data_IF_867719405951
#
_entry.id   IF_867719405951
#
_cell.length_a   1.000
_cell.length_b   1.000
_cell.length_c   1.000
_cell.angle_alpha   90.00
_cell.angle_beta   90.00
_cell.angle_gamma   90.00
#
_symmetry.space_group_name_H-M   'P 1'
#
loop_
_entity.id
_entity.type
_entity.pdbx_description
1 polymer ?
#
# COMPACT_ATOMS: atom_id res chain seq x y z
N UNK A 1 9.96 -13.26 -9.51
CA UNK A 1 10.56 -11.64 -9.53
C UNK A 1 10.09 -10.68 -8.72
N UNK A 2 10.62 -9.91 -8.18
CA UNK A 2 9.91 -8.29 -7.71
C UNK A 2 11.28 -7.08 -8.29
N UNK A 3 9.97 -6.31 -8.61
CA UNK A 3 10.52 -5.02 -8.72
C UNK A 3 10.54 -3.80 -7.74
N UNK A 4 10.95 -3.13 -7.54
CA UNK A 4 10.96 -1.76 -6.58
C UNK A 4 11.29 -0.35 -6.95
N UNK A 5 10.44 -0.06 -8.40
CA UNK A 5 11.12 1.60 -8.91
C UNK A 5 9.00 1.36 -9.58
N UNK A 6 9.54 2.37 -10.51
CA UNK A 6 8.23 2.67 -10.85
C UNK A 6 8.19 4.68 -11.39
N UNK A 7 7.27 4.64 -12.01
CA UNK A 7 6.62 5.99 -12.27
C UNK A 7 5.59 6.63 -12.43
N UNK A 8 4.52 7.25 -12.15
CA UNK A 8 2.93 7.67 -12.85
C UNK A 8 2.99 7.28 -13.84
N UNK A 9 1.17 6.19 -14.43
CA UNK A 9 1.24 5.64 -15.59
C UNK A 9 1.21 7.04 -16.85
N UNK A 10 0.66 8.20 -16.61
CA UNK A 10 1.25 9.05 -17.48
C UNK A 10 2.40 9.54 -17.79
N UNK A 11 3.11 9.92 -17.27
CA UNK A 11 4.93 10.23 -17.05
C UNK A 11 5.51 9.11 -17.82
N UNK A 12 5.32 7.28 -17.73
CA UNK A 12 5.71 6.46 -18.43
C UNK A 12 4.90 6.59 -19.73
N UNK A 13 3.36 7.21 -19.96
CA UNK A 13 2.84 7.36 -21.39
C UNK A 13 2.70 5.58 -22.02
N UNK A 14 1.83 5.47 -22.88
CA UNK A 14 0.83 4.57 -23.22
C UNK A 14 2.05 3.48 -23.67
N UNK A 15 3.25 3.61 -24.69
CA UNK A 15 4.21 2.96 -25.03
C UNK A 15 5.05 2.41 -24.05
N UNK A 16 4.97 2.96 -23.28
CA UNK A 16 6.38 2.17 -21.90
C UNK A 16 5.02 0.90 -21.28
N UNK A 17 3.99 1.53 -20.87
CA UNK A 17 3.24 0.67 -20.13
C UNK A 17 2.64 -0.05 -20.80
N UNK A 18 2.22 -0.75 -22.28
CA UNK A 18 2.35 -1.69 -22.65
C UNK A 18 3.37 -2.68 -23.07
N UNK A 19 4.40 -2.30 -23.34
CA UNK A 19 6.10 -2.51 -23.26
C UNK A 19 5.85 -3.41 -21.96
N UNK A 20 5.41 -2.74 -20.48
CA UNK A 20 6.29 -3.35 -19.08
C UNK A 20 5.00 -4.69 -19.19
N UNK A 21 3.34 -4.23 -19.35
CA UNK A 21 2.35 -5.26 -19.47
C UNK A 21 3.31 -6.58 -20.35
N UNK A 22 3.67 -6.14 -21.61
CA UNK A 22 3.46 -7.40 -22.19
C UNK A 22 4.71 -8.21 -21.45
N UNK A 23 5.45 -7.54 -21.07
CA UNK A 23 6.94 -8.30 -20.04
C UNK A 23 6.37 -9.42 -19.33
N UNK A 24 5.09 -8.45 -17.92
CA UNK A 24 5.08 -8.90 -17.04
C UNK A 24 3.86 -10.55 -17.75
N UNK A 25 2.94 -10.32 -19.09
CA UNK A 25 2.05 -11.10 -19.64
C UNK A 25 3.33 -12.64 -20.04
N UNK A 26 4.11 -12.35 -20.67
CA UNK A 26 5.60 -13.06 -20.80
C UNK A 26 5.71 -13.81 -19.60
N UNK A 27 6.24 -12.87 -18.83
CA UNK A 27 6.83 -13.98 -17.51
C UNK A 27 5.96 -15.03 -16.90
N UNK A 28 4.53 -14.18 -16.58
CA UNK A 28 3.25 -14.95 -15.82
C UNK A 28 3.14 -16.55 -17.02
N UNK A 29 3.20 -16.18 -18.34
CA UNK A 29 3.48 -17.48 -18.95
C UNK A 29 4.19 -18.48 -19.00
N UNK A 30 5.33 -17.70 -18.76
CA UNK A 30 6.41 -18.94 -18.26
C UNK A 30 6.54 -19.34 -17.14
N UNK A 31 5.32 -18.84 -16.43
CA UNK A 31 5.04 -19.42 -14.86
C UNK A 31 6.10 -18.71 -13.57
N UNK A 32 6.64 -17.56 -13.97
CA UNK A 32 6.97 -16.40 -12.80
C UNK A 32 6.24 -15.77 -12.72
N UNK A 33 6.08 -15.76 -11.14
CA UNK A 33 4.90 -14.71 -10.32
C UNK A 33 5.96 -12.95 -10.30
N UNK A 34 5.59 -12.29 -10.85
CA UNK A 34 5.77 -10.70 -10.65
C UNK A 34 5.11 -10.06 -9.90
N UNK A 35 6.07 -9.46 -8.34
CA UNK A 35 5.61 -8.62 -7.49
C UNK A 35 6.24 -7.44 -7.97
N UNK A 36 5.31 -6.08 -7.95
CA UNK A 36 5.58 -5.04 -7.83
C UNK A 36 5.41 -3.78 -6.61
N UNK A 37 6.09 -2.80 -6.46
CA UNK A 37 5.99 -2.13 -5.12
C UNK A 37 5.07 -0.84 -5.74
N UNK A 38 4.03 -0.79 -5.21
CA UNK A 38 2.68 -0.17 -5.08
C UNK A 38 3.69 1.45 -5.36
N UNK A 39 4.63 2.05 -4.94
CA UNK A 39 5.02 3.51 -4.54
C UNK A 39 5.08 3.89 -3.73
N UNK A 40 6.10 5.00 -3.39
CA UNK A 40 6.01 5.49 -1.72
C UNK A 40 5.38 6.97 -1.67
N UNK A 41 4.11 6.96 -2.93
CA UNK A 41 3.83 8.89 -2.97
C UNK A 41 2.36 8.65 -2.95
N UNK A 42 1.81 7.69 -1.96
CA UNK A 42 -0.01 7.57 -1.84
C UNK A 42 -0.49 7.65 -3.39
N UNK A 43 -1.54 8.63 -3.85
CA UNK A 43 -2.26 8.44 -4.50
C UNK A 43 -1.77 9.32 -5.88
N UNK A 44 -0.60 10.08 -5.61
CA UNK A 44 0.20 10.99 -6.07
C UNK A 44 1.81 10.64 -6.72
N UNK A 45 1.96 9.68 -7.67
CA UNK A 45 2.52 9.34 -8.55
C UNK A 45 3.34 9.95 -9.42
N UNK A 46 2.71 10.84 -10.23
CA UNK A 46 2.67 11.87 -11.02
C UNK A 46 3.71 13.20 -10.06
N UNK A 47 3.48 12.74 -8.80
CA UNK A 47 4.47 14.26 -8.44
C UNK A 47 5.64 13.15 -7.36
N UNK A 48 6.56 12.58 -7.61
CA UNK A 48 7.71 11.79 -7.06
C UNK A 48 7.93 12.54 -6.37
N UNK A 49 7.94 12.14 -5.03
CA UNK A 49 9.13 13.05 -3.66
C UNK A 49 8.65 13.90 -3.64
N UNK A 50 7.37 14.76 -4.30
CA UNK A 50 7.15 16.00 -4.26
C UNK A 50 6.32 16.14 -2.54
N UNK A 51 7.10 17.45 -1.90
CA UNK A 51 6.36 17.99 -0.54
C UNK A 51 4.96 18.46 -0.80
N UNK A 52 4.77 18.75 -1.99
CA UNK A 52 3.54 19.11 -2.57
C UNK A 52 2.78 18.70 -3.48
N UNK A 53 1.96 17.73 -3.55
CA UNK A 53 2.03 17.52 -5.27
C UNK A 53 0.74 18.35 -5.84
N UNK A 54 1.02 18.45 -6.96
CA UNK A 54 0.34 19.66 -7.91
C UNK A 54 -0.38 18.67 -9.30
N UNK A 55 -0.40 17.52 -8.94
CA UNK A 55 -0.81 16.72 -10.75
C UNK A 55 -1.86 15.88 -10.27
N UNK A 56 -2.82 15.94 -9.04
CA UNK A 56 -3.84 15.33 -8.74
C UNK A 56 -3.37 13.69 -8.65
N UNK A 57 -4.11 12.75 -8.36
CA UNK A 57 -4.55 11.24 -8.33
C UNK A 57 -3.66 10.83 -9.82
N UNK A 58 -2.70 9.84 -8.82
CA UNK A 58 -2.51 9.00 -10.52
C UNK A 58 -1.62 7.76 -9.49
N UNK A 59 -1.15 6.67 -9.97
CA UNK A 59 -0.72 5.93 -9.71
C UNK A 59 0.77 4.90 -10.17
N UNK A 60 1.40 4.48 -9.88
CA UNK A 60 2.26 3.67 -11.14
C UNK A 60 1.88 2.88 -12.06
N UNK A 61 2.57 2.83 -13.73
CA UNK A 61 2.56 2.17 -14.70
C UNK A 61 2.63 1.08 -14.48
N UNK A 62 3.86 1.04 -13.59
CA UNK A 62 5.01 -0.01 -13.52
C UNK A 62 4.46 -1.34 -12.69
N UNK A 63 2.90 -1.14 -11.53
CA UNK A 63 2.20 -2.39 -10.93
C UNK A 63 0.56 -2.05 -10.89
N UNK A 64 0.22 -1.45 -12.26
CA UNK A 64 -1.28 -1.37 -12.70
C UNK A 64 -1.73 -2.09 -13.81
N UNK A 65 -0.62 -2.96 -14.21
CA UNK A 65 -0.79 -3.94 -15.31
C UNK A 65 -1.63 -5.33 -14.65
N UNK A 66 -2.72 -5.75 -15.40
CA UNK A 66 -3.06 -7.21 -14.90
C UNK A 66 -2.26 -8.49 -14.85
N UNK A 67 -1.31 -8.44 -15.36
CA UNK A 67 0.03 -9.72 -15.20
C UNK A 67 0.68 -9.55 -14.08
N UNK A 68 0.51 -8.22 -13.07
CA UNK A 68 1.50 -8.19 -11.69
C UNK A 68 0.41 -8.59 -10.41
N UNK A 69 1.53 -8.48 -9.62
CA UNK A 69 0.83 -7.81 -7.83
C UNK A 69 1.16 -7.11 -7.25
N UNK A 70 0.57 -5.66 -7.59
CA UNK A 70 0.97 -5.33 -6.70
C UNK A 70 0.96 -5.08 -5.07
N UNK A 71 1.88 -4.55 -4.82
CA UNK A 71 2.27 -4.36 -3.45
C UNK A 71 2.16 -2.91 -2.48
N UNK A 72 1.39 -2.74 -1.77
CA UNK A 72 1.00 -1.96 -1.40
C UNK A 72 1.70 -1.71 0.07
N UNK A 73 1.81 -0.57 0.92
CA UNK A 73 2.31 -0.31 2.45
C UNK A 73 1.60 -0.09 3.51
N UNK A 74 1.92 -1.03 4.55
CA UNK A 74 0.98 -0.75 6.11
C UNK A 74 2.11 -0.04 6.95
N UNK A 75 1.88 0.40 7.79
CA UNK A 75 2.58 0.77 9.62
C UNK A 75 1.29 -0.13 10.64
N UNK A 76 2.01 -0.30 11.76
CA UNK A 76 1.87 -0.74 12.55
C UNK A 76 0.87 0.56 13.37
N UNK A 77 -0.21 -0.12 14.15
CA UNK A 77 -1.31 0.95 14.65
C UNK A 77 -1.42 1.39 16.11
N UNK A 78 -0.20 -0.19 16.76
CA UNK A 78 0.18 0.48 18.14
C UNK A 78 0.52 1.16 18.86
N UNK A 79 1.23 2.15 18.49
CA UNK A 79 1.84 3.45 18.83
C UNK A 79 0.17 4.79 19.23
N UNK A 80 -0.41 4.65 17.55
CA UNK A 80 -1.79 5.25 17.32
C UNK A 80 -2.66 4.93 18.81
N UNK A 81 -2.93 3.64 18.21
CA UNK A 81 -3.71 3.69 19.53
C UNK A 81 -3.51 3.03 20.93
N UNK A 82 -1.96 3.18 21.48
CA UNK A 82 -1.63 3.70 22.33
C UNK A 82 -1.16 2.34 23.31
N UNK A 83 -1.25 1.34 23.01
CA UNK A 83 -1.30 -0.31 23.12
C UNK A 83 0.09 -0.55 22.54
N UNK A 84 1.26 -0.05 22.10
CA UNK A 84 2.90 -0.54 22.09
C UNK A 84 3.20 -1.58 23.13
N UNK A 85 2.99 -1.09 24.42
CA UNK A 85 2.96 -2.11 25.51
C UNK A 85 2.91 -3.47 25.59
N UNK A 86 1.33 -3.72 24.75
CA UNK A 86 1.23 -5.16 24.63
C UNK A 86 1.61 -6.10 23.40
N UNK A 87 2.43 -5.64 23.00
CA UNK A 87 2.58 -6.17 21.45
C UNK A 87 4.13 -6.26 21.54
N UNK A 88 4.67 -5.80 22.39
CA UNK A 88 6.93 -5.31 22.07
C UNK A 88 6.90 -5.97 23.92
N UNK A 89 8.05 -6.66 23.49
CA UNK A 89 8.96 -6.61 24.63
C UNK A 89 9.33 -5.41 25.56
N UNK A 90 9.91 -5.22 26.23
CA UNK A 90 10.71 -4.52 26.95
C UNK A 90 11.82 -4.29 26.42
N UNK A 91 12.69 -5.95 26.71
CA UNK A 91 13.88 -6.22 26.04
C UNK A 91 13.78 -7.34 24.83
N UNK A 92 14.72 -6.70 23.85
CA UNK A 92 14.72 -7.94 22.73
C UNK A 92 15.56 -9.13 22.96
N UNK A 93 15.25 -10.19 22.82
CA UNK A 93 15.76 -11.42 22.69
C UNK A 93 17.20 -11.53 22.10
N UNK A 94 17.68 -12.78 22.47
CA UNK A 94 19.10 -12.53 21.89
C UNK A 94 19.15 -12.45 20.38
N UNK A 95 18.09 -12.81 19.77
CA UNK A 95 17.87 -12.80 18.19
C UNK A 95 17.36 -11.02 18.03
N UNK A 96 17.40 -10.53 18.60
CA UNK A 96 16.78 -8.65 18.32
C UNK A 96 15.36 -8.98 18.43
N UNK A 97 14.53 -10.01 18.16
CA UNK A 97 13.14 -10.55 18.37
C UNK A 97 12.07 -9.43 19.79
N UNK A 98 11.56 -8.95 19.01
CA UNK A 98 10.86 -7.78 20.64
C UNK A 98 9.36 -8.62 20.39
N UNK A 99 8.62 -8.69 18.97
CA UNK A 99 7.43 -8.87 18.71
C UNK A 99 7.02 -10.21 19.64
N UNK A 100 5.58 -9.76 20.19
CA UNK A 100 4.40 -10.86 20.82
C UNK A 100 3.93 -11.16 19.83
N UNK A 101 3.08 -10.78 19.35
CA UNK A 101 1.90 -11.43 18.15
C UNK A 101 1.66 -10.33 17.02
N UNK A 102 1.24 -10.47 16.09
CA UNK A 102 0.40 -9.87 15.30
C UNK A 102 0.18 -8.35 15.84
N UNK A 103 0.18 -7.41 15.26
CA UNK A 103 -0.13 -5.84 15.66
C UNK A 103 -1.32 -5.37 14.39
N UNK A 104 -2.17 -4.85 15.18
CA UNK A 104 -2.94 -3.67 14.07
C UNK A 104 -2.21 -2.87 13.04
N UNK A 105 -2.89 -3.08 12.15
CA UNK A 105 -2.04 -2.35 10.70
C UNK A 105 -3.32 -1.03 10.07
N UNK A 106 -2.42 0.30 10.01
CA UNK A 106 -3.23 0.93 9.19
C UNK A 106 -2.41 1.32 7.94
N UNK A 107 -2.46 1.99 7.10
CA UNK A 107 -1.92 1.92 5.59
C UNK A 107 -0.40 2.93 6.19
N UNK A 108 0.64 2.58 5.67
CA UNK A 108 1.51 3.34 5.76
C UNK A 108 1.81 4.55 5.09
N UNK A 109 1.55 5.98 5.88
CA UNK A 109 1.33 7.65 5.31
C UNK A 109 2.01 8.63 6.73
N UNK A 110 2.99 9.15 5.94
CA UNK A 110 3.93 10.18 6.74
C UNK A 110 3.40 11.92 6.54
N UNK A 111 2.28 12.20 5.53
CA UNK A 111 2.15 13.21 5.29
C UNK A 111 1.08 13.63 6.56
N UNK A 112 0.93 15.25 6.07
CA UNK A 112 0.26 15.69 7.19
C UNK A 112 -1.41 15.47 6.85
N UNK A 113 -1.97 15.23 5.93
CA UNK A 113 -3.32 14.46 5.28
C UNK A 113 -4.14 13.03 6.19
N UNK A 114 -2.47 12.31 6.97
CA UNK A 114 -3.24 11.15 7.24
C UNK A 114 -4.25 11.52 8.67
N UNK A 115 -5.45 10.78 8.64
CA UNK A 115 -6.63 11.15 9.13
C UNK A 115 -6.20 10.57 10.80
N UNK A 116 -5.47 9.80 11.10
CA UNK A 116 -4.89 9.26 12.09
C UNK A 116 -3.61 10.06 12.90
N UNK A 117 -2.65 10.18 11.97
CA UNK A 117 -2.16 12.11 12.36
C UNK A 117 -2.66 12.59 13.10
N UNK A 118 -2.87 13.49 11.66
CA UNK A 118 -3.64 14.49 12.17
C UNK A 118 -4.19 14.61 13.54
N UNK A 119 -5.39 13.17 13.39
CA UNK A 119 -6.09 13.10 15.32
C UNK A 119 -5.24 12.93 16.25
N UNK A 120 -3.92 11.88 16.21
CA UNK A 120 -3.21 12.55 17.34
C UNK A 120 -2.43 13.48 17.20
N UNK A 121 -2.49 14.71 16.94
CA UNK A 121 -1.68 15.49 17.23
C UNK A 121 -2.97 16.87 17.48
N UNK A 122 -4.00 16.44 17.98
CA UNK A 122 -5.05 16.86 18.14
C UNK A 122 -5.77 17.68 17.72
N UNK A 123 -6.37 17.78 15.62
CA UNK A 123 -6.70 18.31 14.83
C UNK A 123 -8.08 17.60 14.47
N UNK A 124 -8.78 18.37 14.49
CA UNK A 124 -10.46 17.57 13.58
C UNK A 124 -10.33 17.20 12.36
N UNK A 125 -9.77 17.94 11.72
CA UNK A 125 -9.12 17.58 10.41
C UNK A 125 -7.90 17.89 9.83
N UNK A 126 -7.15 17.21 8.89
CA UNK A 126 -5.85 17.13 8.30
C UNK A 126 -6.07 18.92 7.29
N UNK A 127 -7.18 19.17 6.88
CA UNK A 127 -7.40 20.49 5.60
C UNK A 127 -8.12 21.84 6.25
N UNK A 128 -8.20 22.45 5.02
CA UNK A 128 -8.61 23.51 5.56
C UNK A 128 -7.97 24.74 6.64
N UNK A 129 -7.77 26.34 6.50
CA UNK A 129 -7.19 27.09 7.82
C UNK A 129 -7.26 26.47 8.77
N UNK A 130 -7.62 25.67 9.62
CA UNK A 130 -7.61 25.16 10.91
C UNK A 130 -6.97 23.44 11.11
N UNK A 131 -7.11 23.08 9.73
CA UNK A 131 -6.21 21.74 9.81
C UNK A 131 -4.95 21.25 10.02
N UNK A 132 -4.52 20.12 9.85
CA UNK A 132 -3.72 19.81 10.37
C UNK A 132 -2.30 20.58 9.61
N UNK A 133 -2.73 20.08 8.12
CA UNK A 133 -1.89 20.58 6.97
C UNK A 133 -1.42 22.19 6.55
N UNK A 134 -2.14 22.67 7.41
CA UNK A 134 -2.01 24.38 7.19
C UNK A 134 -1.21 24.77 8.71
N UNK A 135 -1.15 23.90 10.01
CA UNK A 135 -0.25 23.99 10.98
C UNK A 135 0.31 23.47 11.70
N UNK A 136 1.30 23.13 10.88
CA UNK A 136 3.01 22.58 10.94
C UNK A 136 3.18 20.69 10.79
N UNK A 137 2.07 20.54 10.54
CA UNK A 137 1.91 19.23 9.66
C UNK A 137 2.75 18.83 8.57
N UNK A 138 3.44 18.17 8.56
CA UNK A 138 4.72 17.76 7.71
C UNK A 138 3.88 17.47 6.06
N UNK A 139 4.66 18.42 5.19
CA UNK A 139 4.34 18.54 3.91
C UNK A 139 4.60 17.72 3.10
N UNK A 140 4.00 16.17 3.04
CA UNK A 140 4.63 15.04 2.08
C UNK A 140 4.23 14.22 1.63
N UNK A 141 4.55 13.41 0.28
CA UNK A 141 3.63 12.30 -0.36
C UNK A 141 3.98 11.35 -0.04
N UNK A 142 5.28 10.88 1.12
CA UNK A 142 5.45 9.67 1.57
C UNK A 142 4.33 9.21 2.07
N UNK A 143 3.56 8.02 1.45
CA UNK A 143 2.68 6.87 1.63
C UNK A 143 3.20 6.21 0.43
N UNK A 144 1.87 5.02 1.52
CA UNK A 144 1.85 3.50 0.23
C UNK A 144 1.18 3.68 -0.70
N UNK A 145 1.24 3.51 -2.15
CA UNK A 145 0.84 4.24 -3.34
C UNK A 145 -0.84 3.33 -3.34
N UNK A 146 -1.88 3.74 -4.04
CA UNK A 146 -2.96 2.90 -4.46
C UNK A 146 -3.54 4.11 -4.99
N UNK A 147 -4.82 3.47 -5.67
CA UNK A 147 -5.68 3.70 -6.88
C UNK A 147 -6.22 2.44 -7.89
N UNK A 148 -7.10 3.69 -8.30
CA UNK A 148 -7.56 2.63 -9.88
C UNK A 148 -6.55 3.26 -10.85
N UNK A 149 -6.23 2.20 -11.84
CA UNK A 149 -5.63 2.72 -13.17
C UNK A 149 -6.70 4.11 -14.25
N UNK A 150 -5.42 5.13 -14.39
CA UNK A 150 -6.33 5.95 -15.09
C UNK A 150 -5.39 6.65 -16.25
N UNK A 151 -4.43 6.22 -16.15
CA UNK A 151 -3.57 6.87 -17.79
C UNK A 151 -2.27 5.59 -18.26
N UNK A 152 -3.05 4.42 -18.18
CA UNK A 152 -2.29 2.88 -19.00
C UNK A 152 -1.95 3.61 -20.40
N UNK A 153 -3.06 4.21 -21.09
CA UNK A 153 -3.04 3.97 -22.55
C UNK A 153 -3.80 5.79 -22.65
N UNK A 154 -3.83 6.15 -23.83
CA UNK A 154 -3.68 7.51 -24.28
C UNK A 154 -3.14 8.63 -24.06
N UNK A 155 -3.22 9.57 -23.91
CA UNK A 155 -2.22 10.85 -23.46
C UNK A 155 -2.69 11.67 -22.75
N UNK A 156 -2.24 11.73 -21.45
CA UNK A 156 -2.21 13.57 -20.42
C UNK A 156 -1.75 14.67 -21.15
N UNK A 157 -1.74 15.74 -20.81
CA UNK A 157 -1.04 16.74 -20.61
C UNK A 157 -0.39 17.45 -19.30
N UNK A 158 0.83 17.47 -19.30
CA UNK A 158 1.69 18.35 -18.15
C UNK A 158 2.03 17.77 -16.56
N UNK A 159 1.39 16.35 -16.85
CA UNK A 159 1.52 15.30 -15.55
C UNK A 159 0.36 14.82 -15.16
N UNK A 160 -0.91 15.63 -15.70
CA UNK A 160 -2.35 15.25 -15.40
C UNK A 160 -2.98 14.54 -16.30
N UNK A 161 -3.81 13.46 -15.07
CA UNK A 161 -4.60 12.40 -15.51
C UNK A 161 -5.75 13.53 -16.82
N UNK A 162 -6.16 13.69 -17.74
CA UNK A 162 -6.71 14.65 -18.90
C UNK A 162 -6.71 13.97 -19.83
N UNK A 163 -7.09 14.62 -21.25
CA UNK A 163 -6.56 14.72 -22.29
C UNK A 163 -7.64 12.81 -23.12
N UNK A 164 -6.85 12.32 -23.29
CA UNK A 164 -7.31 10.88 -23.95
C UNK A 164 -7.00 9.78 -23.02
N UNK A 165 -6.46 10.13 -21.42
CA UNK A 165 -5.56 9.16 -20.81
C UNK A 165 -7.20 7.83 -20.36
N UNK A 166 -6.83 6.83 -20.39
CA UNK A 166 -7.43 5.36 -19.88
C UNK A 166 -6.80 4.47 -19.26
N UNK A 167 -7.28 4.33 -18.04
CA UNK A 167 -6.50 3.02 -17.23
C UNK A 167 -6.86 1.55 -17.86
N UNK A 168 -6.11 0.83 -17.13
CA UNK A 168 -6.08 -0.62 -17.78
C UNK A 168 -7.73 -1.43 -16.87
N UNK A 169 -8.63 -1.96 -18.53
CA UNK A 169 -9.29 -2.68 -18.07
C UNK A 169 -9.40 -3.40 -17.34
N UNK A 170 -10.74 -3.82 -15.74
CA UNK A 170 -10.68 -4.52 -14.86
C UNK A 170 -10.64 -5.53 -15.01
N UNK A 171 -9.45 -6.71 -14.68
CA UNK A 171 -9.69 -8.12 -14.87
C UNK A 171 -10.56 -8.89 -14.37
N UNK A 172 -10.82 -9.57 -14.94
CA UNK A 172 -11.71 -10.29 -14.22
C UNK A 172 -11.88 -11.37 -13.18
N UNK A 173 -11.09 -11.61 -12.82
CA UNK A 173 -10.40 -12.01 -11.42
C UNK A 173 -10.00 -11.24 -10.14
N UNK A 174 -10.57 -9.77 -10.36
CA UNK A 174 -9.95 -8.61 -9.54
C UNK A 174 -11.81 -8.62 -9.03
N UNK A 175 -12.15 -9.67 -8.06
CA UNK A 175 -13.93 -9.97 -7.55
C UNK A 175 -13.54 -9.63 -6.51
N UNK A 176 -14.03 -8.94 -5.24
CA UNK A 176 -13.93 -8.92 -3.85
C UNK A 176 -14.49 -7.90 -3.41
N UNK A 177 -15.34 -7.93 -2.23
CA UNK A 177 -15.94 -7.25 -1.55
C UNK A 177 -14.99 -5.50 -0.81
N UNK A 178 -15.63 -4.81 -1.51
CA UNK A 178 -14.76 -3.43 -1.57
C UNK A 178 -14.27 -3.02 -2.53
N UNK A 179 -14.20 -3.92 -4.14
CA UNK A 179 -13.62 -3.57 -5.40
C UNK A 179 -14.68 -2.70 -6.18
N UNK A 180 -14.35 -1.51 -6.39
CA UNK A 180 -15.09 -1.02 -6.89
C UNK A 180 -15.81 -1.31 -8.46
N UNK A 181 -17.06 -0.89 -8.92
CA UNK A 181 -17.11 -1.30 -10.29
C UNK A 181 -17.16 -0.18 -11.14
N UNK A 182 -15.94 0.15 -11.41
CA UNK A 182 -15.32 1.15 -12.10
C UNK A 182 -14.57 0.41 -13.42
N UNK A 183 -14.16 -0.33 -13.74
CA UNK A 183 -14.33 -0.84 -14.92
C UNK A 183 -12.45 -0.70 -15.28
N UNK A 184 -11.95 -0.62 -14.42
CA UNK A 184 -10.86 -0.44 -14.65
C UNK A 184 -9.65 -1.11 -13.63
N UNK A 185 -8.39 -1.85 -13.25
CA UNK A 185 -7.28 -2.26 -12.98
C UNK A 185 -7.30 -1.39 -11.29
N UNK A 186 -7.63 -1.98 -10.05
CA UNK A 186 -7.47 -1.41 -9.08
C UNK A 186 -6.02 -1.85 -8.33
N UNK A 187 -5.34 -0.70 -7.74
CA UNK A 187 -4.35 -1.45 -6.45
C UNK A 187 -4.08 -0.72 -5.79
N UNK A 188 -3.29 -1.11 -4.86
CA UNK A 188 -2.72 -2.61 -4.90
C UNK A 188 -3.48 -3.39 -4.67
N UNK A 189 -3.09 -4.84 -5.23
CA UNK A 189 -3.55 -6.09 -4.84
C UNK A 189 -3.56 -6.63 -3.41
N UNK A 190 -2.18 -6.46 -2.64
CA UNK A 190 -2.06 -6.80 -1.21
C UNK A 190 -0.84 -5.91 -0.67
N UNK A 191 -0.72 -6.00 0.63
CA UNK A 191 0.00 -5.02 1.14
C UNK A 191 0.99 -5.73 2.24
N UNK A 192 2.05 -5.01 2.56
CA UNK A 192 2.93 -5.63 4.26
C UNK A 192 3.34 -4.11 4.68
N UNK A 193 3.97 -4.08 5.58
CA UNK A 193 5.14 -3.23 6.24
C UNK A 193 5.86 -2.67 5.38
N UNK A 194 5.84 -1.21 5.51
CA UNK A 194 6.87 -0.81 4.79
C UNK A 194 6.87 1.01 5.12
N UNK A 195 6.26 0.98 7.00
CA UNK A 195 6.83 1.97 7.62
C UNK A 195 8.34 2.62 7.76
N UNK A 196 8.65 3.57 7.52
CA UNK A 196 9.91 4.24 7.53
C UNK A 196 10.38 5.18 8.97
N UNK A 197 9.36 5.04 9.58
CA UNK A 197 9.66 5.56 11.16
C UNK A 197 8.83 7.18 11.88
N UNK A 198 7.58 7.08 11.41
CA UNK A 198 6.86 8.21 11.87
C UNK A 198 6.30 7.29 13.31
N UNK A 199 5.76 6.69 13.33
CA UNK A 199 5.30 6.06 14.53
C UNK A 199 6.08 5.32 15.18
N UNK A 200 7.50 5.25 14.81
CA UNK A 200 8.53 4.50 15.42
C UNK A 200 8.85 2.99 15.00
N UNK A 201 8.06 2.46 14.13
CA UNK A 201 8.39 1.44 13.27
C UNK A 201 8.91 1.29 11.51
N UNK A 202 10.31 0.61 11.24
CA UNK A 202 10.75 0.68 10.55
C UNK A 202 11.61 -0.43 9.83
N UNK A 203 11.80 -1.06 8.76
CA UNK A 203 13.05 -2.48 8.72
C UNK A 203 14.10 -1.67 9.46
N UNK A 204 14.87 -2.44 10.05
CA UNK A 204 16.27 -2.57 10.35
C UNK A 204 17.28 -3.49 9.19
N UNK A 205 18.08 -2.78 8.80
CA UNK A 205 19.00 -3.31 7.85
C UNK A 205 20.61 -2.77 7.58
N UNK A 206 21.00 -3.87 7.14
CA UNK A 206 22.71 -3.04 7.01
C UNK A 206 23.16 -3.45 5.58
N UNK A 207 24.02 -2.68 4.50
CA UNK A 207 24.40 -3.09 3.51
C UNK A 207 26.39 -2.86 4.10
N UNK A 208 26.61 -4.01 3.67
CA UNK A 208 28.05 -4.16 3.61
C UNK A 208 28.65 -3.81 2.82
N UNK A 209 28.19 -3.62 1.64
CA UNK A 209 29.33 -2.50 0.81
C UNK A 209 28.95 -0.84 0.74
N UNK A 210 27.67 -0.57 1.73
CA UNK A 210 27.84 1.07 2.53
C UNK A 210 28.45 0.93 3.49
N UNK A 211 29.23 -0.20 4.14
CA UNK A 211 29.99 -0.05 5.04
C UNK A 211 28.98 0.14 6.77
N UNK A 212 27.79 -0.42 6.61
CA UNK A 212 26.69 0.43 7.45
C UNK A 212 26.74 -1.43 8.13
N UNK A 213 27.01 -2.52 7.78
CA UNK A 213 27.07 -3.76 8.51
C UNK A 213 27.75 -3.93 10.07
N UNK A 214 27.84 -3.06 10.79
CA UNK A 214 28.42 -3.38 12.45
C UNK A 214 27.98 -4.19 13.52
N UNK A 215 28.71 -4.67 14.18
CA UNK A 215 28.66 -5.61 14.80
C UNK A 215 27.09 -5.96 15.37
N UNK A 216 26.69 -5.27 15.74
CA UNK A 216 25.48 -4.55 16.64
C UNK A 216 24.49 -4.13 15.64
N UNK A 217 23.38 -5.23 15.41
CA UNK A 217 22.38 -4.29 14.89
C UNK A 217 21.45 -3.26 15.16
N UNK A 218 21.93 -3.18 16.47
CA UNK A 218 21.22 -2.12 17.33
C UNK A 218 21.72 -0.31 16.54
N UNK A 219 22.62 -0.56 16.41
CA UNK A 219 23.50 0.39 15.48
C UNK A 219 22.73 0.52 13.79
N UNK A 220 22.66 -0.31 13.43
CA UNK A 220 22.36 -0.38 11.72
C UNK A 220 21.12 0.19 11.62
N UNK A 221 21.09 0.82 10.07
CA UNK A 221 19.87 1.92 9.85
C UNK A 221 18.73 1.89 9.45
N UNK A 222 17.65 2.56 9.99
CA UNK A 222 15.98 2.05 9.68
C UNK A 222 15.72 2.55 8.31
N UNK A 223 14.91 2.07 7.62
CA UNK A 223 14.02 2.19 6.05
C UNK A 223 12.68 2.04 5.96
N UNK A 224 11.73 2.26 5.21
CA UNK A 224 10.60 2.04 4.64
C UNK A 224 10.37 1.85 3.37
N UNK A 225 9.63 1.65 2.55
CA UNK A 225 9.02 1.67 1.37
C UNK A 225 7.95 0.37 0.99
N UNK A 226 7.37 0.33 0.14
CA UNK A 226 6.76 -0.61 -0.79
C UNK A 226 7.76 -1.65 -1.60
N UNK A 227 9.25 -0.96 -1.66
CA UNK A 227 10.00 -1.57 -1.86
C UNK A 227 10.65 -2.52 -1.24
N UNK A 228 10.39 -2.46 0.52
CA UNK A 228 11.00 -3.83 1.23
C UNK A 228 9.86 -4.35 1.09
N UNK A 229 8.37 -4.12 0.99
CA UNK A 229 7.23 -4.89 0.91
C UNK A 229 7.36 -5.94 0.10
N UNK A 230 7.34 -5.45 -1.36
CA UNK A 230 7.50 -6.17 -2.44
C UNK A 230 8.45 -7.52 -2.83
N UNK A 231 9.32 -7.37 -2.29
CA UNK A 231 10.47 -8.67 -2.32
C UNK A 231 10.00 -9.77 -1.32
N UNK A 232 9.56 -9.61 0.07
CA UNK A 232 8.75 -9.92 1.07
C UNK A 232 7.86 -11.20 0.56
N UNK A 233 6.51 -10.16 -0.14
CA UNK A 233 5.83 -10.67 -1.01
C UNK A 233 6.74 -11.90 -2.23
N UNK A 234 7.15 -11.90 -2.63
CA UNK A 234 8.27 -12.53 -3.87
C UNK A 234 8.54 -14.21 -2.78
N UNK A 235 9.21 -13.28 -1.68
CA UNK A 235 9.76 -14.40 -0.51
C UNK A 235 8.71 -15.50 0.05
N UNK A 236 7.47 -14.89 0.29
CA UNK A 236 6.63 -16.20 0.46
C UNK A 236 6.24 -16.71 -0.86
N UNK A 237 5.96 -16.16 -2.21
CA UNK A 237 5.84 -17.11 -3.29
C UNK A 237 6.88 -18.07 -3.22
N UNK A 238 7.94 -17.69 -3.07
CA UNK A 238 9.02 -19.00 -3.04
C UNK A 238 8.84 -20.17 -2.32
N UNK A 239 8.08 -19.74 -0.87
CA UNK A 239 7.68 -20.83 0.02
C UNK A 239 6.59 -21.61 -0.69
N UNK A 240 5.68 -21.05 -1.38
CA UNK A 240 4.52 -21.51 -1.78
C UNK A 240 4.72 -22.65 -3.11
N UNK A 241 5.63 -22.11 -3.87
CA UNK A 241 6.52 -22.78 -4.81
C UNK A 241 7.13 -24.11 -4.35
N UNK A 242 7.69 -23.91 -3.33
CA UNK A 242 8.13 -24.87 -2.44
C UNK A 242 7.70 -26.07 -2.32
N UNK A 243 6.31 -25.54 -1.48
CA UNK A 243 5.34 -26.79 -1.14
C UNK A 243 4.27 -26.98 -1.82
N UNK A 244 4.52 -26.36 -3.20
CA UNK A 244 3.42 -27.19 -4.27
C UNK A 244 4.17 -27.84 -5.31
N UNK A 245 5.50 -27.69 -5.40
CA UNK A 245 6.54 -28.16 -5.87
C UNK A 245 6.51 -28.00 -8.04
N UNK A 246 5.89 -27.04 -8.13
CA UNK A 246 5.45 -26.13 -9.55
C UNK A 246 5.43 -24.63 -9.21
N UNK A 247 6.26 -24.01 -10.34
CA UNK A 247 5.51 -22.69 -10.57
C UNK A 247 3.79 -22.10 -10.77
N UNK A 248 3.89 -20.71 -10.23
CA UNK A 248 2.56 -20.34 -10.52
C UNK A 248 2.10 -19.11 -11.03
N UNK A 249 2.87 -18.63 -11.67
CA UNK A 249 2.71 -17.63 -12.70
C UNK A 249 2.17 -16.47 -12.09
N UNK A 250 1.21 -15.99 -12.91
CA UNK A 250 0.15 -14.93 -12.33
C UNK A 250 -0.75 -15.87 -11.15
N UNK A 251 -0.47 -15.17 -10.03
CA UNK A 251 -0.73 -15.39 -8.71
C UNK A 251 -2.23 -14.88 -8.40
N UNK A 252 -2.59 -13.80 -8.90
CA UNK A 252 -3.96 -12.82 -8.30
C UNK A 252 -5.05 -13.27 -8.64
N UNK A 253 -5.64 -14.49 -9.37
CA UNK A 253 -6.95 -15.28 -9.22
C UNK A 253 -6.87 -16.03 -8.65
N UNK A 254 -5.86 -16.70 -7.55
CA UNK A 254 -5.66 -17.49 -6.35
C UNK A 254 -5.97 -16.14 -5.20
N UNK A 255 -5.41 -15.53 -5.36
CA UNK A 255 -5.23 -14.45 -4.04
C UNK A 255 -6.74 -14.46 -3.76
N UNK A 256 -7.27 -13.41 -4.85
CA UNK A 256 -8.65 -13.23 -4.79
C UNK A 256 -9.94 -13.78 -4.52
N UNK A 257 -9.40 -15.49 -5.31
CA UNK A 257 -10.46 -16.37 -5.05
C UNK A 257 -10.04 -16.46 -3.57
N UNK A 258 -9.33 -17.01 -2.39
CA UNK A 258 -9.44 -17.46 -1.21
C UNK A 258 -9.69 -15.93 -0.56
N UNK A 259 -9.42 -14.88 -1.16
CA UNK A 259 -10.08 -13.50 -0.05
C UNK A 259 -11.27 -13.74 -0.36
N UNK A 260 -11.69 -13.96 -1.30
CA UNK A 260 -13.15 -13.88 -1.42
C UNK A 260 -14.25 -15.13 -0.32
N UNK A 261 -13.70 -16.05 -0.83
CA UNK A 261 -13.83 -17.07 0.43
C UNK A 261 -13.59 -16.57 2.12
N UNK A 262 -12.95 -16.18 2.78
CA UNK A 262 -12.71 -15.20 4.02
C UNK A 262 -13.22 -14.32 4.22
N UNK A 263 -13.52 -13.48 3.18
CA UNK A 263 -14.26 -12.11 3.89
C UNK A 263 -15.77 -12.21 3.11
N UNK A 264 -15.94 -12.96 1.98
CA UNK A 264 -17.68 -13.57 1.78
C UNK A 264 -17.85 -12.21 1.17
N UNK A 265 -19.11 -11.77 1.70
CA UNK A 265 -20.51 -10.33 1.17
C UNK A 265 -19.91 -9.46 1.59
N UNK A 266 -19.51 -9.60 3.22
CA UNK A 266 -19.59 -8.34 3.99
C UNK A 266 -18.28 -7.91 4.78
N UNK A 267 -17.13 -8.21 4.54
CA UNK A 267 -16.01 -8.49 5.14
C UNK A 267 -15.87 -9.58 6.14
N UNK A 268 -14.54 -9.83 6.52
CA UNK A 268 -14.40 -10.37 7.79
C UNK A 268 -13.83 -9.68 8.94
N UNK A 269 -15.05 -9.59 10.12
CA UNK A 269 -14.96 -9.08 11.56
C UNK A 269 -14.14 -9.73 12.32
N UNK A 270 -13.78 -11.29 11.92
CA UNK A 270 -12.38 -11.79 12.68
C UNK A 270 -11.53 -11.14 12.39
N UNK A 271 -11.28 -11.26 10.68
CA UNK A 271 -9.67 -11.48 10.61
C UNK A 271 -9.78 -9.71 9.98
N UNK A 272 -10.66 -8.83 10.58
CA UNK A 272 -10.45 -7.48 10.24
C UNK A 272 -8.42 -7.25 10.95
N UNK A 273 -8.01 -6.68 10.99
CA UNK A 273 -6.61 -6.03 11.61
C UNK A 273 -6.81 -5.67 12.99
N UNK A 274 -7.46 -5.02 13.13
CA UNK A 274 -8.07 -4.41 14.23
C UNK A 274 -8.79 -5.17 15.42
N UNK A 275 -9.41 -6.12 14.86
CA UNK A 275 -9.74 -7.41 16.20
C UNK A 275 -8.48 -7.89 16.80
N UNK A 276 -9.16 -7.77 18.35
CA UNK A 276 -8.10 -8.82 19.38
C UNK A 276 -7.75 -10.31 19.13
N UNK A 277 -8.51 -11.10 18.17
CA UNK A 277 -8.81 -12.21 18.01
C UNK A 277 -7.32 -12.46 16.85
N UNK A 278 -7.03 -11.90 16.02
CA UNK A 278 -6.56 -11.71 14.64
C UNK A 278 -4.58 -11.80 15.33
N UNK A 279 -4.57 -10.97 16.77
CA UNK A 279 -3.48 -11.28 17.47
C UNK A 279 -2.76 -12.68 18.54
N UNK A 280 -4.14 -13.52 18.29
CA UNK A 280 -3.56 -14.96 19.15
C UNK A 280 -2.81 -15.81 18.12
N UNK A 281 -2.28 -17.01 18.44
CA UNK A 281 -1.57 -17.64 17.94
C UNK A 281 -2.04 -18.77 16.70
N UNK A 282 -3.56 -18.94 17.03
CA UNK A 282 -4.20 -19.61 16.51
C UNK A 282 -5.48 -19.24 15.90
N UNK A 283 -4.79 -18.41 15.53
CA UNK A 283 -6.25 -17.84 14.16
C UNK A 283 -5.45 -18.31 13.08
N UNK A 284 -6.98 -18.14 12.61
CA UNK A 284 -7.56 -19.14 10.85
C UNK A 284 -7.46 -18.13 10.06
N UNK A 285 -7.03 -16.97 10.10
CA UNK A 285 -7.41 -15.68 9.23
C UNK A 285 -5.92 -16.14 8.39
N UNK A 286 -6.17 -16.00 7.34
CA UNK A 286 -5.30 -15.72 5.85
C UNK A 286 -4.68 -14.64 5.67
N UNK A 287 -5.99 -13.54 5.37
CA UNK A 287 -5.69 -12.29 5.37
C UNK A 287 -6.16 -11.08 6.29
N UNK A 288 -5.34 -10.07 6.78
CA UNK A 288 -5.82 -9.16 7.60
C UNK A 288 -6.07 -7.98 7.05
N UNK A 289 -7.71 -7.68 7.11
CA UNK A 289 -8.38 -6.87 7.02
C UNK A 289 -7.70 -5.17 7.11
N UNK A 290 -7.43 -4.58 6.63
CA UNK A 290 -7.17 -3.30 7.74
C UNK A 290 -8.27 -1.87 6.95
N UNK A 291 -9.02 -1.55 8.07
CA UNK A 291 -10.28 -0.53 8.55
C UNK A 291 -10.09 0.79 8.72
N UNK A 292 -8.27 0.97 9.00
CA UNK A 292 -7.95 2.27 9.96
C UNK A 292 -6.81 2.73 9.23
N UNK A 293 -7.57 3.80 9.04
CA UNK A 293 -6.79 4.81 8.38
C UNK A 293 -6.83 5.45 6.81
N UNK A 294 -5.90 6.22 6.19
CA UNK A 294 -5.73 6.23 5.03
C UNK A 294 -4.50 6.12 4.14
N UNK A 295 -4.54 6.92 2.97
CA UNK A 295 -3.01 6.89 2.30
C UNK A 295 -2.91 8.16 1.45
N UNK A 296 -3.61 8.84 2.22
CA UNK A 296 -4.12 10.41 1.24
C UNK A 296 -3.12 11.36 1.74
N UNK A 297 -2.51 11.96 0.61
CA UNK A 297 -1.71 12.96 0.91
C UNK A 297 -2.13 14.47 0.73
N UNK A 298 -1.27 15.64 0.94
CA UNK A 298 -1.54 16.93 1.28
C UNK A 298 -1.27 17.26 -0.51
N UNK A 299 -1.65 18.46 -0.76
CA UNK A 299 -1.78 19.05 -2.12
C UNK A 299 -1.99 20.41 -2.05
N UNK A 300 -1.36 20.95 -3.50
CA UNK A 300 -1.42 22.60 -3.75
C UNK A 300 -2.48 22.96 -4.62
N UNK A 301 -3.75 22.91 -4.66
CA UNK A 301 -4.29 23.85 -5.64
C UNK A 301 -4.78 23.64 -6.88
N UNK A 302 -4.87 22.10 -7.11
CA UNK A 302 -5.22 21.84 -8.72
C UNK A 302 -6.15 20.62 -8.18
N UNK A 303 -6.40 19.97 -9.48
CA UNK A 303 -7.18 18.93 -10.10
C UNK A 303 -7.00 17.63 -8.22
N UNK A 304 -8.16 17.46 -7.94
CA UNK A 304 -7.99 16.17 -7.02
C UNK A 304 -7.77 16.98 -6.00
N UNK A 305 -7.58 18.11 -5.80
CA UNK A 305 -7.11 18.71 -4.24
C UNK A 305 -8.42 19.64 -3.71
N UNK A 306 -8.99 18.96 -2.29
CA UNK A 306 -9.80 19.49 -1.34
C UNK A 306 -9.22 20.55 -0.85
N UNK A 307 -9.35 21.67 -0.97
CA UNK A 307 -9.03 22.97 -0.23
C UNK A 307 -9.96 24.04 0.23
N UNK A 308 -10.68 24.07 1.03
CA UNK A 308 -12.15 24.82 1.50
C UNK A 308 -11.40 26.28 1.90
N UNK A 309 -10.10 26.11 2.74
CA UNK A 309 -9.15 27.22 3.15
C UNK A 309 -8.06 27.05 3.62
N UNK A 310 -7.27 28.23 3.78
CA UNK A 310 -5.94 28.06 4.00
C UNK A 310 -5.06 28.03 2.98
N UNK A 311 -3.37 27.33 2.50
CA UNK A 311 -2.72 27.41 1.70
C UNK A 311 -2.51 25.70 1.24
N UNK A 312 -2.61 24.58 2.18
CA UNK A 312 -2.58 23.65 1.88
C UNK A 312 -3.50 22.70 1.82
N UNK A 313 -3.94 21.96 0.88
CA UNK A 313 -5.35 21.09 0.38
C UNK A 313 -4.91 19.68 0.92
N UNK A 314 -5.95 18.44 0.69
CA UNK A 314 -5.62 16.97 0.77
C UNK A 314 -6.12 16.26 -0.58
N UNK A 315 -5.41 15.27 -0.86
CA UNK A 315 -6.14 15.16 -2.23
C UNK A 315 -7.50 14.41 -1.85
N UNK A 316 -8.50 14.66 -2.16
CA UNK A 316 -9.71 14.10 -3.18
C UNK A 316 -10.23 13.85 -3.86
N UNK A 317 -11.42 12.62 -3.62
CA UNK A 317 -11.88 12.22 -5.48
C UNK A 317 -13.10 13.00 -5.70
N UNK A 318 -13.21 13.86 -4.46
CA UNK A 318 -14.16 14.78 -4.98
C UNK A 318 -14.02 16.14 -4.89
N UNK A 319 -14.11 17.36 -5.52
CA UNK A 319 -13.90 18.89 -5.43
C UNK A 319 -14.34 19.65 -4.49
N UNK A 320 -15.52 18.86 -4.27
CA UNK A 320 -16.63 20.12 -3.28
C UNK A 320 -16.75 19.43 -1.69
N UNK A 321 -16.52 18.21 -1.45
CA UNK A 321 -16.27 16.99 -0.12
C UNK A 321 -15.34 16.58 0.02
N UNK A 322 -14.96 15.98 1.19
CA UNK A 322 -13.43 15.83 1.64
C UNK A 322 -13.48 13.99 1.36
N UNK A 323 -13.21 13.41 0.18
CA UNK A 323 -13.46 12.27 0.17
C UNK A 323 -11.53 11.17 -0.10
N UNK A 324 -11.35 11.24 1.19
CA UNK A 324 -10.00 11.07 1.02
C UNK A 324 -9.43 9.77 -0.37
N UNK A 325 -8.03 10.07 -0.88
CA UNK A 325 -7.63 9.33 -1.96
C UNK A 325 -6.56 8.62 -1.85
N UNK A 326 -6.58 7.62 -0.41
CA UNK A 326 -7.37 6.54 -0.26
C UNK A 326 -7.70 6.56 1.17
N UNK A 327 -9.03 6.26 1.51
CA UNK A 327 -9.46 5.90 2.96
C UNK A 327 -9.26 4.05 2.64
N UNK A 328 -9.18 3.41 3.66
CA UNK A 328 -9.45 2.48 4.09
C UNK A 328 -11.10 2.12 4.37
N UNK A 329 -10.83 0.26 3.79
CA UNK A 329 -12.50 0.05 3.89
C UNK A 329 -12.47 -1.26 4.28
N UNK A 330 -13.70 -2.19 4.04
CA UNK A 330 -13.84 -3.37 4.39
C UNK A 330 -13.78 -4.05 3.23
N UNK A 331 -12.65 -5.41 3.16
CA UNK A 331 -12.39 -6.39 1.97
C UNK A 331 -11.30 -5.72 1.49
N UNK A 332 -11.45 -5.35 0.13
CA UNK A 332 -10.78 -4.26 -0.63
C UNK A 332 -10.99 -2.86 -0.50
N UNK A 333 -9.00 -2.31 -0.63
CA UNK A 333 -9.73 -0.99 -0.53
C UNK A 333 -8.34 -0.24 -1.32
N UNK A 334 -8.13 0.79 -1.68
CA UNK A 334 -7.61 1.56 -2.86
C UNK A 334 -5.98 1.85 -1.68
N UNK A 335 -5.57 1.95 -0.03
CA UNK A 335 -4.91 1.94 0.56
C UNK A 335 -4.02 0.57 0.76
N UNK A 336 -4.83 -0.66 0.55
CA UNK A 336 -4.20 -1.60 1.60
C UNK A 336 -4.67 -2.41 0.68
N UNK A 337 -5.54 -2.99 -0.47
CA UNK A 337 -6.14 -3.81 -1.31
C UNK A 337 -6.42 -4.90 -0.66
N UNK A 338 -6.14 -6.20 -0.50
CA UNK A 338 -6.60 -7.55 -0.27
C UNK A 338 -6.33 -7.38 1.82
N UNK A 339 -5.23 -6.48 1.92
CA UNK A 339 -4.86 -6.50 3.36
C UNK A 339 -3.39 -7.36 3.47
N UNK A 340 -2.83 -7.16 4.69
CA UNK A 340 -1.61 -7.85 5.28
C UNK A 340 -1.89 -9.70 5.33
N UNK A 341 -0.90 -10.37 5.34
CA UNK A 341 -1.14 -11.60 5.46
C UNK A 341 -0.39 -12.83 5.96
N UNK A 342 -1.37 -13.37 6.57
CA UNK A 342 -0.62 -14.62 7.69
C UNK A 342 -0.28 -15.55 6.48
N UNK A 343 1.18 -15.86 6.28
CA UNK A 343 1.76 -16.80 5.10
C UNK A 343 2.23 -18.56 5.45
N UNK A 344 1.74 -18.44 6.70
CA UNK A 344 1.39 -19.77 7.13
C UNK A 344 0.14 -20.87 6.77
N UNK A 345 -0.91 -19.72 7.05
CA UNK A 345 -1.73 -19.92 6.61
C UNK A 345 -2.24 -20.16 5.18
N UNK A 346 -1.94 -18.81 4.57
CA UNK A 346 -2.05 -18.64 2.86
C UNK A 346 -1.28 -20.19 2.17
N UNK A 347 0.20 -20.43 3.00
CA UNK A 347 0.29 -21.72 2.27
C UNK A 347 0.02 -22.53 2.04
N UNK A 348 -0.61 -22.48 3.65
CA UNK A 348 -1.68 -24.04 3.95
C UNK A 348 -3.37 -24.16 3.21
N UNK A 349 -3.83 -22.70 2.93
CA UNK A 349 -4.73 -22.46 1.84
C UNK A 349 -4.32 -22.28 0.40
N UNK A 350 -3.43 -22.25 -0.28
CA UNK A 350 -3.39 -22.69 -1.61
C UNK A 350 -3.28 -23.68 -1.96
N UNK A 351 -4.14 -23.88 -3.32
CA UNK A 351 -4.94 -24.80 -3.57
C UNK A 351 -3.83 -26.23 -4.64
#
# INVERSE_FOLDING_TARGET
VSISYGTGEEGDGQTENQFISSLYQQASSEGMSVFVSSGDEGSAENDHRGANPTHGISISGWQSTAFDTSVGGTDFADTFLGTSKKYWNKKNTANYGSAKSYMPEMPWDDSCANVPLSTSKGFATPYGSAGYCNNGGPHSSVAGSGGPSNCATGTGTGGLINGTCAGWPKPSWQKLVGVPNDGVRDTPDVSLMAANGLWGHYYVFCDTSGGTCGSDPSTWPGAGGTSFASPIWAGFMALIVHAKGEPQGLINPTLYSIANEEYGKKGSKACNSSNKKTSKPNTTCIFYDVTLGDNDVNCLGTVNCYLPSGTAGVLSTSDSDYEPAYGTGKGYDFATGIGTVNVANLVNAWP
#
